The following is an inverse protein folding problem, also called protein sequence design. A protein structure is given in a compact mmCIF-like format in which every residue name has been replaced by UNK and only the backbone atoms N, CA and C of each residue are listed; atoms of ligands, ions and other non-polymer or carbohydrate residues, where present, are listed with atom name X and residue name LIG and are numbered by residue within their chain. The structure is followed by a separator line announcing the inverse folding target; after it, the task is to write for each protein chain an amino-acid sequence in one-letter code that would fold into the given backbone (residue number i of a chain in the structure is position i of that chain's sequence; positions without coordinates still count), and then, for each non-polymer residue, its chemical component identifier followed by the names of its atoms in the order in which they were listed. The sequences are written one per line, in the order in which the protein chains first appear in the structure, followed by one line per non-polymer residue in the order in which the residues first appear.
data_IF_783414553092
#
_entry.id   IF_783414553092
#
_cell.length_a   1.000
_cell.length_b   1.000
_cell.length_c   1.000
_cell.angle_alpha   90.00
_cell.angle_beta   90.00
_cell.angle_gamma   90.00
#
_symmetry.space_group_name_H-M   'P 1'
#
loop_
_entity.id
_entity.type
_entity.pdbx_description
1 polymer ?
#
# COMPACT_ATOMS: atom_id res chain seq x y z
N UNK A 1 2.27 4.15 -27.53
CA UNK A 1 0.54 3.32 -26.70
C UNK A 1 1.32 3.47 -25.65
N UNK A 2 -0.53 3.64 -25.14
CA UNK A 2 0.05 3.29 -23.67
C UNK A 2 -0.37 2.19 -22.96
N UNK A 3 0.20 1.34 -21.94
CA UNK A 3 0.74 0.13 -21.42
C UNK A 3 -0.50 0.08 -20.01
N UNK A 4 -1.33 -0.76 -20.49
CA UNK A 4 -2.33 -1.23 -19.16
C UNK A 4 -1.25 -1.53 -18.04
N UNK A 5 -1.75 -1.33 -16.92
CA UNK A 5 -0.43 -1.30 -15.54
C UNK A 5 -0.68 -2.76 -14.82
N UNK A 6 -1.83 -3.44 -15.58
CA UNK A 6 -2.39 -4.80 -14.61
C UNK A 6 -2.63 -6.32 -15.63
N UNK A 7 -3.42 -5.36 -16.93
CA UNK A 7 -3.61 -6.78 -18.02
C UNK A 7 -2.32 -7.10 -18.61
N UNK A 8 -2.53 -8.78 -18.96
CA UNK A 8 -1.24 -9.19 -19.37
C UNK A 8 -1.81 -9.23 -20.92
N UNK A 9 -1.04 -8.94 -21.77
CA UNK A 9 -1.34 -8.63 -23.59
C UNK A 9 -0.29 -9.63 -23.67
N UNK A 10 0.71 -10.10 -23.47
CA UNK A 10 1.82 -11.61 -23.92
C UNK A 10 0.97 -12.69 -25.15
N UNK A 11 1.60 -12.82 -25.62
CA UNK A 11 1.05 -13.89 -26.38
C UNK A 11 0.48 -15.18 -25.70
N UNK A 12 -0.12 -16.21 -26.06
CA UNK A 12 -0.46 -17.07 -25.54
C UNK A 12 0.45 -18.21 -25.15
N UNK A 13 1.47 -18.45 -25.97
CA UNK A 13 2.74 -19.38 -25.39
C UNK A 13 3.24 -18.67 -24.49
N UNK A 14 3.29 -17.46 -24.46
CA UNK A 14 4.27 -16.66 -23.57
C UNK A 14 3.48 -17.16 -22.05
N UNK A 15 2.03 -16.59 -22.09
CA UNK A 15 1.28 -17.04 -20.94
C UNK A 15 1.15 -18.29 -20.31
N UNK A 16 1.43 -19.05 -21.07
CA UNK A 16 1.02 -20.62 -20.73
C UNK A 16 2.74 -21.18 -20.41
N UNK A 17 3.66 -20.44 -20.74
CA UNK A 17 5.09 -20.79 -20.21
C UNK A 17 5.62 -20.23 -18.48
N UNK A 18 4.96 -18.74 -18.55
CA UNK A 18 4.64 -17.97 -17.25
C UNK A 18 3.85 -18.98 -16.16
N UNK A 19 3.37 -19.88 -16.58
CA UNK A 19 2.33 -20.97 -15.84
C UNK A 19 0.99 -20.45 -15.78
N UNK A 20 0.53 -19.49 -16.28
CA UNK A 20 -0.98 -19.23 -16.54
C UNK A 20 -1.47 -17.86 -15.52
N UNK A 21 -0.78 -16.89 -15.08
CA UNK A 21 -1.11 -16.03 -14.32
C UNK A 21 -2.06 -15.69 -14.40
N UNK A 22 -2.76 -15.45 -13.70
CA UNK A 22 -4.23 -14.72 -13.34
C UNK A 22 -3.89 -12.81 -13.19
N UNK A 23 -5.16 -12.40 -13.44
CA UNK A 23 -4.88 -11.04 -13.21
C UNK A 23 -4.93 -10.46 -11.37
N UNK A 24 -5.59 -11.73 -10.97
CA UNK A 24 -5.13 -11.10 -9.41
C UNK A 24 -3.66 -11.62 -9.37
N UNK A 25 -3.07 -12.84 -9.63
CA UNK A 25 -1.73 -12.70 -9.53
C UNK A 25 -0.88 -11.31 -10.07
N UNK A 26 -1.43 -10.98 -10.75
CA UNK A 26 -0.53 -9.04 -11.57
C UNK A 26 -1.00 -8.31 -10.35
N UNK A 27 -2.20 -8.30 -9.93
CA UNK A 27 -2.45 -7.49 -8.57
C UNK A 27 -1.66 -7.52 -7.98
N UNK A 28 -1.87 -8.39 -7.08
CA UNK A 28 -0.80 -9.48 -5.84
C UNK A 28 -0.01 -8.20 -6.17
N UNK A 29 1.20 -9.19 -7.16
CA UNK A 29 2.72 -8.43 -7.69
C UNK A 29 2.67 -7.29 -7.15
N UNK A 30 1.83 -6.35 -8.17
CA UNK A 30 1.67 -5.01 -8.16
C UNK A 30 1.49 -4.29 -6.79
N UNK A 31 0.37 -4.46 -5.83
CA UNK A 31 0.58 -3.64 -4.87
C UNK A 31 1.91 -3.94 -4.14
N UNK A 32 2.63 -5.20 -3.67
CA UNK A 32 3.53 -5.96 -3.10
C UNK A 32 4.88 -4.81 -3.21
N UNK A 33 4.69 -4.47 -4.38
CA UNK A 33 5.87 -3.94 -5.38
C UNK A 33 5.75 -2.26 -4.61
N UNK A 34 4.35 -2.14 -4.87
CA UNK A 34 4.25 -0.53 -4.16
C UNK A 34 4.21 -0.48 -3.26
N UNK A 35 3.95 -1.04 -2.58
CA UNK A 35 4.30 -1.33 -1.00
C UNK A 35 6.02 -0.98 -0.41
N UNK A 36 6.93 -2.38 -1.30
CA UNK A 36 8.02 -2.38 -0.76
C UNK A 36 8.75 -1.19 -1.49
N UNK A 37 8.77 -0.02 -2.74
CA UNK A 37 9.14 0.85 -2.94
C UNK A 37 8.43 2.39 -2.70
N UNK A 38 7.23 1.86 -1.54
CA UNK A 38 7.02 2.96 -1.04
C UNK A 38 7.46 4.17 0.10
N UNK A 39 8.16 5.45 -0.62
CA UNK A 39 8.68 6.24 0.23
C UNK A 39 7.45 7.02 0.90
N UNK A 40 7.73 7.21 2.27
CA UNK A 40 7.00 8.17 3.19
C UNK A 40 7.15 9.80 3.04
N UNK A 41 6.59 10.23 2.35
CA UNK A 41 6.86 11.90 2.10
C UNK A 41 7.55 12.54 3.40
N UNK A 42 8.22 13.49 3.25
CA UNK A 42 8.32 13.82 4.62
C UNK A 42 7.63 15.14 5.12
N UNK A 43 7.35 14.56 6.28
CA UNK A 43 6.25 15.35 7.28
C UNK A 43 7.60 16.45 8.36
N UNK A 44 7.73 17.61 8.46
CA UNK A 44 7.77 18.50 9.13
C UNK A 44 7.95 18.14 10.32
N UNK A 45 9.17 18.32 10.93
CA UNK A 45 9.24 17.23 12.73
C UNK A 45 8.70 18.00 13.20
N UNK A 46 7.85 19.09 13.49
CA UNK A 46 7.19 19.99 14.43
C UNK A 46 6.43 19.38 14.87
N UNK A 47 5.41 19.35 13.31
CA UNK A 47 4.40 19.14 12.46
C UNK A 47 4.02 17.54 13.26
N UNK A 48 5.25 16.71 13.26
CA UNK A 48 4.82 15.50 13.04
C UNK A 48 4.84 15.14 14.80
N UNK A 49 5.30 16.04 15.75
CA UNK A 49 5.78 15.79 17.00
C UNK A 49 4.25 16.24 17.66
N UNK A 50 3.48 17.37 17.54
CA UNK A 50 2.24 18.10 17.63
C UNK A 50 0.97 16.79 17.12
N UNK A 51 1.12 16.10 16.19
CA UNK A 51 0.17 15.23 16.03
C UNK A 51 0.45 14.45 17.00
N UNK A 52 1.97 13.37 16.83
CA UNK A 52 1.94 12.48 18.13
C UNK A 52 1.31 12.66 19.40
N UNK A 53 1.63 13.99 19.53
CA UNK A 53 0.75 14.58 21.42
C UNK A 53 -0.79 14.49 21.25
N UNK A 54 -1.08 15.21 19.97
CA UNK A 54 -2.38 14.81 19.73
C UNK A 54 -3.40 13.54 20.06
N UNK A 55 -2.72 12.75 19.38
CA UNK A 55 -3.37 11.49 19.13
C UNK A 55 -2.95 10.59 20.45
N UNK A 56 -1.82 10.75 21.22
CA UNK A 56 -1.45 10.17 22.38
C UNK A 56 -2.46 10.70 23.90
N UNK A 57 -2.58 12.20 23.85
CA UNK A 57 -3.61 12.53 24.91
C UNK A 57 -5.24 12.20 24.52
N UNK A 58 -5.45 12.09 23.25
CA UNK A 58 -6.68 11.26 22.80
C UNK A 58 -6.78 9.61 23.09
N UNK A 59 -6.02 9.54 22.78
CA UNK A 59 -6.05 7.63 23.03
C UNK A 59 -6.37 7.51 24.70
N UNK A 60 -5.34 8.07 25.28
CA UNK A 60 -5.51 7.87 27.04
C UNK A 60 -7.31 8.58 27.50
N UNK A 61 -7.65 9.59 26.58
CA UNK A 61 -8.88 9.95 27.23
C UNK A 61 -9.90 8.83 26.59
N UNK A 62 -10.30 7.69 25.14
CA UNK A 62 -10.76 7.10 25.21
C UNK A 62 -10.36 5.66 25.61
N UNK A 63 -9.07 5.59 26.01
CA UNK A 63 -8.77 4.03 27.12
C UNK A 63 -9.72 4.67 28.91
N UNK A 64 -9.55 6.25 28.97
CA UNK A 64 -10.22 6.23 30.06
C UNK A 64 -11.08 6.68 30.18
N UNK A 65 -12.57 6.37 28.94
CA UNK A 65 -13.74 6.13 28.86
C UNK A 65 -14.10 5.09 28.76
N UNK A 66 -13.39 3.73 28.84
CA UNK A 66 -13.43 2.91 29.16
C UNK A 66 -14.21 1.86 27.03
N UNK A 67 -13.76 2.75 26.14
CA UNK A 67 -14.14 1.96 25.16
C UNK A 67 -12.95 1.85 23.89
N UNK A 68 -11.65 1.77 24.90
CA UNK A 68 -10.35 1.12 24.25
C UNK A 68 -10.67 0.02 24.19
#
# INVERSE_FOLDING_TARGET
FWQPSLSDRDGLEAWMQAGKPTAVDHARQRWQRLVAEHEDPPLDKTTARQLAAYVDEHLAQVIESGWG
#
